data_IF_150782941263
#
_entry.id   IF_150782941263
#
_cell.length_a   1.000
_cell.length_b   1.000
_cell.length_c   1.000
_cell.angle_alpha   90.00
_cell.angle_beta   90.00
_cell.angle_gamma   90.00
#
_symmetry.space_group_name_H-M   'P 1'
#
loop_
_entity.id
_entity.type
_entity.pdbx_description
1 polymer ?
#
# COMPACT_ATOMS: atom_id res chain seq x y z
N UNK A 1 -25.40 -23.77 1.40
CA UNK A 1 -23.87 -24.53 1.12
C UNK A 1 -23.43 -23.63 0.72
N UNK A 2 -22.29 -23.93 1.60
CA UNK A 2 -21.08 -22.31 0.96
C UNK A 2 -19.60 -23.24 0.82
N UNK A 3 -18.29 -22.06 0.51
CA UNK A 3 -17.48 -22.03 0.67
C UNK A 3 -16.55 -20.96 0.95
N UNK A 4 -15.04 -21.53 1.24
CA UNK A 4 -14.34 -20.20 2.02
C UNK A 4 -13.00 -20.48 1.39
N UNK A 5 -13.13 -18.94 0.47
CA UNK A 5 -11.28 -18.78 0.02
C UNK A 5 -10.70 -17.84 1.48
N UNK A 6 -9.57 -18.11 1.86
CA UNK A 6 -9.19 -17.62 3.04
C UNK A 6 -7.95 -16.53 2.23
N UNK A 7 -7.86 -15.36 2.49
CA UNK A 7 -6.80 -14.53 1.69
C UNK A 7 -6.32 -14.05 2.85
N UNK A 8 -4.80 -14.10 2.83
CA UNK A 8 -3.49 -14.05 3.92
C UNK A 8 -2.31 -13.92 3.45
N UNK A 9 -1.67 -13.09 4.29
CA UNK A 9 0.03 -12.71 4.22
C UNK A 9 0.48 -13.80 5.40
N UNK A 10 1.40 -14.64 4.92
CA UNK A 10 2.20 -15.30 6.37
C UNK A 10 3.26 -14.50 6.94
N UNK A 11 3.40 -13.40 6.20
CA UNK A 11 4.41 -12.29 6.96
C UNK A 11 3.85 -11.86 8.53
N UNK A 12 2.43 -11.80 8.39
CA UNK A 12 1.35 -11.28 9.40
C UNK A 12 1.05 -12.96 10.29
N UNK A 13 1.31 -13.50 10.88
CA UNK A 13 1.05 -15.03 11.35
C UNK A 13 0.13 -14.63 12.13
N UNK A 14 -0.34 -13.74 12.90
CA UNK A 14 -1.47 -13.55 14.19
C UNK A 14 -2.57 -13.69 13.34
N UNK A 15 -2.56 -12.63 12.19
CA UNK A 15 -3.82 -12.36 11.41
C UNK A 15 -4.35 -13.00 10.36
N UNK A 16 -3.01 -14.01 9.94
CA UNK A 16 -2.99 -14.80 8.74
C UNK A 16 -4.57 -15.32 8.46
N UNK A 17 -4.88 -15.30 7.13
CA UNK A 17 -6.48 -15.90 6.74
C UNK A 17 -7.56 -15.78 8.30
N UNK A 18 -7.27 -15.14 9.20
CA UNK A 18 -7.90 -15.17 10.66
C UNK A 18 -9.64 -14.33 10.46
N UNK A 19 -9.87 -13.61 9.30
CA UNK A 19 -10.87 -13.42 8.59
C UNK A 19 -11.53 -14.75 8.02
N UNK A 20 -11.05 -15.59 7.39
CA UNK A 20 -11.60 -16.60 6.56
C UNK A 20 -12.22 -17.35 7.89
N UNK A 21 -11.48 -18.05 8.62
CA UNK A 21 -11.32 -18.88 9.94
C UNK A 21 -12.70 -18.43 10.41
N UNK A 22 -12.89 -17.36 10.86
CA UNK A 22 -13.97 -16.68 11.18
C UNK A 22 -15.58 -17.12 10.84
N UNK A 23 -15.55 -16.31 9.48
CA UNK A 23 -16.53 -16.86 8.82
C UNK A 23 -16.88 -18.38 8.60
N UNK A 24 -15.75 -18.99 8.42
CA UNK A 24 -15.90 -20.75 8.27
C UNK A 24 -16.89 -20.63 9.79
N UNK A 25 -16.25 -20.39 10.64
CA UNK A 25 -16.76 -21.16 11.92
C UNK A 25 -17.87 -20.44 12.35
N UNK A 26 -18.07 -18.66 11.92
CA UNK A 26 -19.49 -18.24 11.86
C UNK A 26 -20.75 -19.42 10.92
N UNK A 27 -20.84 -19.37 9.86
CA UNK A 27 -21.45 -20.45 8.98
C UNK A 27 -21.66 -21.45 9.62
N UNK A 28 -20.72 -22.60 10.57
CA UNK A 28 -20.82 -23.91 10.86
C UNK A 28 -21.41 -23.78 12.08
N UNK A 29 -21.78 -22.53 12.45
CA UNK A 29 -21.83 -22.69 14.13
C UNK A 29 -24.00 -22.27 13.54
N UNK A 30 -24.18 -21.41 12.64
CA UNK A 30 -25.81 -21.27 12.36
C UNK A 30 -26.15 -21.94 11.09
N UNK A 31 -25.40 -23.57 11.04
CA UNK A 31 -25.83 -24.34 10.69
C UNK A 31 -25.93 -24.80 8.92
N UNK A 32 -24.91 -23.87 8.25
CA UNK A 32 -24.14 -23.80 7.06
C UNK A 32 -23.29 -25.08 7.01
N UNK A 33 -23.64 -25.91 5.33
CA UNK A 33 -22.59 -26.71 4.95
C UNK A 33 -21.58 -26.01 4.21
N UNK A 34 -20.74 -26.63 4.15
CA UNK A 34 -18.89 -26.30 3.96
C UNK A 34 -19.10 -27.65 2.70
N UNK A 35 -18.95 -27.16 1.60
CA UNK A 35 -18.51 -28.30 0.10
C UNK A 35 -17.44 -28.45 0.57
N UNK A 36 -16.31 -27.86 0.80
CA UNK A 36 -15.10 -28.45 1.32
C UNK A 36 -14.03 -27.78 2.61
N UNK A 37 -13.28 -28.14 2.76
CA UNK A 37 -12.58 -27.53 3.49
C UNK A 37 -12.02 -25.62 3.41
N UNK A 38 -12.50 -25.10 4.28
CA UNK A 38 -11.27 -23.77 3.64
C UNK A 38 -9.91 -24.01 3.19
N UNK A 39 -10.05 -23.38 2.43
CA UNK A 39 -8.81 -23.15 1.31
C UNK A 39 -8.19 -21.74 1.80
N UNK A 40 -7.19 -21.93 2.27
CA UNK A 40 -6.20 -20.40 2.52
C UNK A 40 -5.13 -20.15 1.38
N UNK A 41 -5.15 -18.78 1.03
CA UNK A 41 -4.00 -18.31 0.25
C UNK A 41 -3.39 -17.52 0.74
N UNK A 42 -2.00 -17.60 0.71
CA UNK A 42 -0.65 -16.81 0.65
C UNK A 42 -0.75 -16.13 -0.16
N UNK A 43 -0.64 -14.57 -0.24
CA UNK A 43 -0.13 -13.38 -1.18
C UNK A 43 -0.92 -14.15 -2.64
N UNK A 44 -1.88 -14.27 -2.54
CA UNK A 44 -2.38 -14.51 -3.93
C UNK A 44 -1.38 -15.75 -4.86
N UNK A 45 -0.75 -16.50 -3.84
CA UNK A 45 -0.43 -17.85 -4.39
C UNK A 45 -0.86 -18.91 -5.66
N UNK A 46 -0.61 -18.35 -6.87
CA UNK A 46 -1.01 -19.75 -8.19
C UNK A 46 -1.76 -21.04 -7.49
N UNK A 47 -0.99 -21.33 -7.24
CA UNK A 47 -1.01 -23.16 -6.46
C UNK A 47 -2.05 -23.22 -5.39
N UNK A 48 -2.30 -22.10 -4.52
CA UNK A 48 -3.63 -22.11 -3.60
C UNK A 48 -4.90 -21.70 -4.36
N UNK A 49 -4.47 -20.74 -5.44
CA UNK A 49 -5.66 -20.31 -6.58
C UNK A 49 -6.28 -21.90 -7.15
N UNK A 50 -5.03 -22.32 -7.71
CA UNK A 50 -5.58 -23.72 -8.38
C UNK A 50 -6.28 -24.51 -7.36
N UNK A 51 -5.82 -24.70 -6.37
CA UNK A 51 -6.40 -25.90 -5.50
C UNK A 51 -8.22 -25.31 -4.96
N UNK A 52 -7.90 -23.98 -5.07
CA UNK A 52 -9.06 -23.43 -5.22
C UNK A 52 -10.10 -23.89 -6.38
N UNK A 53 -9.86 -23.65 -7.32
CA UNK A 53 -10.18 -24.16 -8.46
C UNK A 53 -11.23 -25.04 -8.85
N UNK A 54 -9.87 -26.03 -8.51
CA UNK A 54 -10.03 -27.52 -8.50
C UNK A 54 -11.20 -28.03 -7.71
N UNK A 55 -11.07 -27.78 -6.27
CA UNK A 55 -12.01 -28.09 -5.14
C UNK A 55 -13.50 -27.84 -5.52
N UNK A 56 -13.42 -26.00 -6.07
CA UNK A 56 -14.87 -25.97 -6.23
C UNK A 56 -15.68 -26.63 -7.93
N UNK A 57 -14.62 -26.85 -8.81
CA UNK A 57 -15.19 -27.48 -9.75
C UNK A 57 -15.23 -28.64 -9.80
N UNK A 58 -14.55 -29.55 -8.81
CA UNK A 58 -15.12 -30.92 -8.20
C UNK A 58 -16.41 -30.75 -7.41
N UNK A 59 -16.36 -29.53 -6.57
CA UNK A 59 -17.84 -29.79 -6.22
C UNK A 59 -19.37 -29.03 -6.70
N UNK A 60 -18.94 -28.32 -7.58
CA UNK A 60 -20.16 -27.91 -7.85
C UNK A 60 -20.60 -28.32 -9.65
N UNK A 61 -19.35 -29.13 -10.26
CA UNK A 61 -19.67 -29.65 -11.55
C UNK A 61 -19.18 -28.47 -12.51
N UNK A 62 -18.50 -27.21 -12.52
CA UNK A 62 -18.39 -25.83 -13.12
C UNK A 62 -16.92 -26.33 -13.54
N UNK A 63 -17.03 -25.81 -14.80
CA UNK A 63 -15.44 -25.66 -15.42
C UNK A 63 -15.11 -24.76 -15.23
N UNK A 64 -14.20 -24.33 -14.80
CA UNK A 64 -13.10 -23.34 -14.30
C UNK A 64 -11.86 -23.52 -15.15
N UNK A 65 -11.79 -21.98 -15.43
CA UNK A 65 -10.56 -21.88 -16.44
C UNK A 65 -9.25 -21.39 -15.35
N UNK A 66 -8.27 -22.52 -15.22
CA UNK A 66 -7.22 -21.07 -14.45
C UNK A 66 -6.94 -20.69 -15.12
N UNK A 67 -6.95 -19.01 -14.31
CA UNK A 67 -6.32 -17.90 -14.14
C UNK A 67 -4.98 -17.86 -14.05
N UNK A 68 -4.19 -17.92 -15.08
CA UNK A 68 -2.54 -17.69 -14.66
C UNK A 68 -2.87 -16.05 -14.53
N UNK A 69 -2.85 -15.80 -13.13
CA UNK A 69 -2.72 -13.86 -13.52
C UNK A 69 -1.03 -13.72 -12.92
N UNK A 70 -0.22 -13.93 -14.75
CA UNK A 70 0.92 -13.81 -14.74
C UNK A 70 1.18 -12.01 -14.44
N UNK A 71 1.34 -11.50 -12.93
CA UNK A 71 2.11 -9.96 -12.69
C UNK A 71 2.93 -9.49 -13.12
N UNK A 72 3.28 -9.38 -14.75
CA UNK A 72 3.96 -8.37 -15.64
C UNK A 72 3.88 -6.92 -14.68
N UNK A 73 5.72 -6.65 -14.65
CA UNK A 73 6.44 -5.16 -13.79
C UNK A 73 6.65 -5.00 -15.23
N UNK A 74 6.32 -3.23 -15.02
CA UNK A 74 7.48 -2.45 -16.33
C UNK A 74 8.63 -2.23 -15.58
N UNK A 75 9.73 -1.74 -16.67
CA UNK A 75 10.72 -1.28 -16.32
C UNK A 75 10.72 0.72 -16.05
N UNK A 76 10.65 0.99 -14.65
CA UNK A 76 10.48 2.41 -14.48
C UNK A 76 11.66 2.55 -13.93
N UNK A 77 12.63 4.02 -14.27
CA UNK A 77 13.48 4.31 -13.60
C UNK A 77 13.29 5.28 -12.25
N UNK A 78 14.37 4.99 -11.26
CA UNK A 78 14.03 6.24 -10.50
C UNK A 78 14.84 7.21 -10.31
N UNK A 79 14.49 8.09 -10.71
CA UNK A 79 14.69 9.44 -11.13
C UNK A 79 15.30 10.68 -9.83
N UNK A 80 14.48 10.13 -9.31
CA UNK A 80 14.70 11.05 -7.56
C UNK A 80 14.62 10.54 -6.48
N UNK A 81 14.92 11.07 -5.21
CA UNK A 81 15.03 10.46 -4.11
C UNK A 81 15.20 11.75 -3.36
N UNK A 82 14.14 12.12 -2.53
CA UNK A 82 14.24 13.24 -1.64
C UNK A 82 13.69 13.31 -0.28
N UNK A 83 14.42 13.44 0.68
CA UNK A 83 13.93 13.33 2.36
C UNK A 83 12.85 14.48 2.77
N UNK A 84 12.01 14.06 2.68
CA UNK A 84 10.67 15.24 3.00
C UNK A 84 10.60 15.60 4.77
N UNK A 85 11.29 14.53 5.17
CA UNK A 85 11.10 15.44 6.66
C UNK A 85 12.77 15.37 7.38
N UNK A 86 13.51 15.90 7.26
CA UNK A 86 15.00 16.56 7.63
C UNK A 86 14.73 17.05 8.87
N UNK A 87 15.79 16.24 9.46
CA UNK A 87 15.59 16.56 11.15
C UNK A 87 14.31 15.99 11.83
N UNK A 88 13.44 15.04 11.83
CA UNK A 88 12.64 14.59 12.05
C UNK A 88 12.75 13.44 13.10
N UNK A 89 11.87 13.72 14.51
CA UNK A 89 12.47 12.79 15.36
C UNK A 89 12.06 11.18 15.39
N UNK A 90 11.26 10.97 14.12
CA UNK A 90 10.95 9.76 13.62
C UNK A 90 11.27 9.55 12.33
N UNK A 91 11.22 8.11 11.40
CA UNK A 91 11.93 7.65 10.91
C UNK A 91 11.81 8.54 9.35
N UNK A 92 12.50 8.46 8.62
CA UNK A 92 12.59 9.32 7.69
C UNK A 92 11.24 9.46 6.36
N UNK A 93 11.35 9.90 5.57
CA UNK A 93 9.85 9.75 4.63
C UNK A 93 10.64 10.43 3.41
N UNK A 94 10.36 9.72 2.12
CA UNK A 94 11.13 9.80 1.03
C UNK A 94 10.17 10.70 0.16
N UNK A 95 10.19 11.36 -0.89
CA UNK A 95 9.60 11.57 -2.11
C UNK A 95 10.30 11.06 -3.32
N UNK A 96 9.70 9.57 -3.87
CA UNK A 96 10.33 8.87 -4.50
C UNK A 96 9.36 8.96 -5.86
N UNK A 97 10.54 9.62 -6.69
CA UNK A 97 9.95 9.94 -8.38
C UNK A 97 10.40 8.52 -9.42
N UNK A 98 9.60 8.37 -9.70
CA UNK A 98 9.79 7.60 -10.96
C UNK A 98 9.37 7.79 -12.20
N UNK A 99 10.01 7.34 -13.18
CA UNK A 99 9.59 7.81 -14.67
C UNK A 99 9.96 6.77 -15.57
N UNK A 100 9.25 6.69 -17.03
CA UNK A 100 9.41 5.59 -17.95
C UNK A 100 9.37 6.44 -19.33
N UNK A 101 9.73 5.35 -20.22
CA UNK A 101 10.11 6.17 -21.56
C UNK A 101 8.32 5.35 -22.20
N UNK A 102 7.66 4.69 -22.17
CA UNK A 102 6.32 4.13 -22.23
C UNK A 102 5.22 5.10 -21.65
N UNK A 103 3.83 5.01 -22.84
CA UNK A 103 2.71 5.89 -22.30
C UNK A 103 2.26 5.25 -21.27
N UNK A 104 2.44 5.33 -19.47
CA UNK A 104 2.00 4.96 -18.82
C UNK A 104 0.74 5.91 -18.07
N UNK A 105 -0.12 4.96 -17.98
CA UNK A 105 -1.71 5.15 -17.30
C UNK A 105 -1.91 5.12 -16.41
N UNK A 106 -2.32 5.88 -15.23
CA UNK A 106 -3.24 5.68 -13.55
C UNK A 106 -4.22 6.70 -13.59
N UNK A 107 -4.89 6.22 -12.53
CA UNK A 107 -6.14 6.80 -12.21
C UNK A 107 -5.44 7.42 -10.62
N UNK A 108 -6.12 8.72 -10.13
CA UNK A 108 -5.43 9.03 -8.63
C UNK A 108 -6.62 8.18 -7.55
N UNK A 109 -5.87 7.70 -7.04
CA UNK A 109 -6.36 6.81 -6.07
C UNK A 109 -5.47 4.90 -6.30
N UNK A 110 -4.88 4.94 -7.31
CA UNK A 110 -4.45 3.49 -7.93
C UNK A 110 -3.15 3.40 -7.02
N UNK A 111 -2.55 2.49 -6.66
CA UNK A 111 -1.33 1.35 -6.18
C UNK A 111 -0.28 0.97 -7.15
N UNK A 112 0.79 1.35 -6.60
CA UNK A 112 1.98 1.07 -7.13
C UNK A 112 2.43 0.22 -6.49
N UNK A 113 2.58 -1.34 -7.12
CA UNK A 113 2.93 -2.50 -6.63
C UNK A 113 4.60 -2.46 -7.33
N UNK A 114 5.33 -2.41 -6.06
CA UNK A 114 7.06 -2.38 -6.54
C UNK A 114 7.42 -4.17 -6.19
N UNK A 115 8.38 -4.63 -7.11
CA UNK A 115 9.20 -5.77 -6.62
C UNK A 115 10.49 -5.12 -5.99
N UNK A 116 10.66 -5.22 -4.95
CA UNK A 116 12.09 -4.56 -4.49
C UNK A 116 12.88 -6.09 -4.80
N UNK A 117 14.51 -5.37 -4.74
CA UNK A 117 15.63 -5.86 -4.96
C UNK A 117 16.58 -6.24 -3.45
N UNK A 118 17.45 -7.34 -3.47
CA UNK A 118 17.94 -7.52 -2.87
C UNK A 118 19.48 -6.58 -2.56
N UNK A 119 20.03 -5.70 -1.79
CA UNK A 119 20.72 -5.20 -2.03
C UNK A 119 22.49 -5.91 -2.34
N UNK A 120 23.33 -5.47 -2.94
CA UNK A 120 24.59 -6.16 -3.47
C UNK A 120 25.36 -6.50 -1.75
N UNK A 121 25.44 -6.04 -0.62
CA UNK A 121 25.63 -6.46 0.16
C UNK A 121 25.49 -7.40 0.53
N UNK A 122 23.96 -7.88 0.96
CA UNK A 122 23.26 -8.70 0.92
C UNK A 122 23.08 -10.30 0.29
N UNK A 123 23.14 -9.86 -0.95
CA UNK A 123 23.31 -11.12 -1.82
C UNK A 123 25.06 -11.05 -1.56
N UNK A 124 26.33 -10.95 -1.48
CA UNK A 124 27.43 -11.39 -1.52
C UNK A 124 27.59 -11.99 0.53
N UNK A 125 26.40 -11.41 1.44
CA UNK A 125 26.87 -12.22 2.96
C UNK A 125 26.11 -13.30 2.39
N UNK A 126 24.98 -13.38 1.75
CA UNK A 126 24.78 -14.51 1.36
C UNK A 126 25.34 -16.15 0.63
N UNK A 127 25.97 -15.39 -0.74
CA UNK A 127 26.94 -16.41 -1.10
C UNK A 127 28.33 -16.69 -0.30
N UNK A 128 28.31 -15.48 0.19
CA UNK A 128 29.70 -16.31 1.46
C UNK A 128 29.14 -16.89 2.33
N UNK A 129 28.35 -16.92 2.89
CA UNK A 129 27.73 -18.00 3.91
C UNK A 129 27.24 -19.39 2.83
N UNK A 130 26.93 -19.32 1.80
CA UNK A 130 26.75 -20.43 1.10
C UNK A 130 28.08 -21.30 0.31
N UNK A 131 29.01 -20.36 0.85
CA UNK A 131 30.61 -20.37 -0.63
C UNK A 131 29.95 -20.46 -1.96
N UNK A 132 29.61 -19.89 -2.69
CA UNK A 132 29.03 -19.60 -3.88
C UNK A 132 30.04 -18.52 -4.35
N UNK A 133 30.63 -19.11 -5.34
CA UNK A 133 31.80 -17.93 -6.23
C UNK A 133 31.01 -17.03 -6.77
N UNK A 134 31.86 -15.55 -6.97
CA UNK A 134 31.23 -14.53 -7.03
C UNK A 134 31.02 -14.70 -8.82
N UNK A 135 31.55 -14.84 -9.76
CA UNK A 135 32.02 -15.38 -11.15
C UNK A 135 31.01 -16.65 -11.19
N UNK A 136 30.08 -17.04 -10.65
CA UNK A 136 28.91 -18.34 -10.95
C UNK A 136 27.95 -17.72 -11.47
N UNK A 137 27.83 -18.56 -12.55
CA UNK A 137 26.68 -18.38 -13.31
C UNK A 137 25.43 -19.46 -13.88
N UNK A 138 24.80 -18.94 -13.87
CA UNK A 138 22.97 -19.74 -13.72
C UNK A 138 22.87 -20.55 -14.76
N UNK A 139 23.13 -21.82 -15.33
CA UNK A 139 23.49 -21.79 -17.10
C UNK A 139 22.03 -21.97 -17.74
N UNK A 140 20.90 -22.47 -16.85
CA UNK A 140 19.80 -22.44 -17.32
C UNK A 140 19.21 -21.24 -17.51
N UNK A 141 19.04 -20.21 -16.71
CA UNK A 141 18.98 -18.62 -17.11
C UNK A 141 20.02 -17.65 -17.64
N UNK A 142 21.21 -18.15 -17.97
CA UNK A 142 22.81 -17.81 -18.62
C UNK A 142 22.61 -16.30 -18.10
N UNK A 143 22.50 -16.09 -16.90
CA UNK A 143 22.98 -14.77 -16.31
C UNK A 143 23.67 -15.10 -14.96
N UNK A 144 24.58 -14.07 -14.14
CA UNK A 144 25.20 -14.60 -13.07
C UNK A 144 24.13 -14.98 -11.83
N UNK A 145 25.14 -15.79 -10.72
CA UNK A 145 23.91 -15.77 -9.45
C UNK A 145 23.95 -14.40 -8.85
N UNK A 146 24.27 -13.56 -9.00
CA UNK A 146 24.00 -12.18 -8.19
C UNK A 146 23.16 -11.43 -8.66
N UNK A 147 22.85 -11.66 -10.21
CA UNK A 147 21.40 -11.60 -10.63
C UNK A 147 20.27 -12.38 -10.52
N UNK A 148 20.64 -13.36 -10.45
CA UNK A 148 19.24 -14.55 -10.10
C UNK A 148 18.88 -14.73 -8.63
N UNK A 149 19.63 -14.21 -7.73
CA UNK A 149 19.57 -13.72 -6.18
C UNK A 149 19.04 -12.28 -6.43
N UNK A 150 18.66 -11.36 -7.02
CA UNK A 150 17.98 -10.14 -7.03
C UNK A 150 16.74 -9.92 -6.30
N UNK A 151 15.69 -10.75 -7.03
CA UNK A 151 14.96 -10.56 -6.26
C UNK A 151 14.37 -12.46 -5.04
N UNK A 152 15.08 -12.89 -4.75
CA UNK A 152 14.65 -13.54 -4.14
C UNK A 152 15.07 -13.56 -2.30
N UNK A 153 14.32 -14.37 -1.65
CA UNK A 153 13.92 -14.15 -0.21
C UNK A 153 15.04 -15.27 0.15
N UNK A 154 16.35 -14.41 0.65
CA UNK A 154 17.69 -14.74 1.27
C UNK A 154 17.87 -15.16 2.45
N UNK A 155 16.22 -14.65 3.36
CA UNK A 155 16.71 -15.37 5.00
C UNK A 155 15.72 -16.90 4.67
N UNK A 156 15.72 -17.44 3.98
CA UNK A 156 15.20 -19.17 3.69
C UNK A 156 16.23 -19.72 4.32
N UNK A 157 15.71 -21.03 5.38
CA UNK A 157 16.49 -22.11 5.44
C UNK A 157 16.97 -22.88 4.21
N UNK A 158 18.34 -22.95 4.18
CA UNK A 158 18.79 -23.55 2.98
C UNK A 158 19.20 -25.28 2.94
N UNK A 159 18.46 -25.91 2.68
CA UNK A 159 19.48 -27.26 2.21
C UNK A 159 20.40 -27.65 1.26
N UNK A 160 21.15 -28.61 1.99
CA UNK A 160 22.41 -29.15 0.75
C UNK A 160 21.79 -28.86 -0.78
N UNK A 161 22.34 -28.21 -1.47
CA UNK A 161 21.77 -28.49 -3.19
C UNK A 161 22.93 -28.80 -4.09
N UNK A 162 22.87 -29.39 -5.03
CA UNK A 162 24.19 -30.33 -5.66
C UNK A 162 24.30 -29.18 -6.83
N UNK A 163 23.64 -28.23 -7.61
CA UNK A 163 23.70 -26.91 -8.28
C UNK A 163 23.24 -26.10 -7.77
N UNK A 164 23.38 -24.56 -8.63
CA UNK A 164 23.00 -23.40 -8.38
C UNK A 164 21.14 -23.31 -8.79
N UNK A 165 20.63 -24.06 -9.99
CA UNK A 165 18.94 -24.31 -9.85
C UNK A 165 18.80 -25.00 -8.79
N UNK A 166 18.87 -25.84 -7.81
CA UNK A 166 18.69 -26.36 -6.99
C UNK A 166 18.62 -25.52 -5.94
N UNK A 167 19.79 -24.69 -5.38
CA UNK A 167 19.40 -23.66 -4.74
C UNK A 167 18.21 -23.24 -5.25
N UNK A 168 18.30 -22.10 -6.40
CA UNK A 168 17.37 -21.24 -6.79
C UNK A 168 15.88 -22.04 -6.65
N UNK A 169 15.47 -23.38 -6.76
CA UNK A 169 14.20 -23.45 -6.62
C UNK A 169 13.46 -23.96 -5.07
N UNK A 170 14.79 -23.47 -4.32
CA UNK A 170 14.54 -23.19 -3.23
C UNK A 170 14.22 -22.26 -2.40
N UNK A 171 14.16 -21.11 -3.15
CA UNK A 171 14.17 -19.59 -2.97
C UNK A 171 12.98 -19.12 -3.40
N UNK A 172 12.04 -18.88 -2.75
CA UNK A 172 11.11 -17.74 -3.22
C UNK A 172 11.27 -16.68 -3.36
N UNK A 173 10.34 -16.07 -4.65
CA UNK A 173 10.43 -14.37 -4.96
C UNK A 173 10.30 -13.53 -3.72
N UNK A 174 11.27 -12.61 -3.58
CA UNK A 174 10.51 -11.27 -2.47
C UNK A 174 9.26 -11.17 -2.64
N UNK A 175 8.12 -10.73 -1.62
CA UNK A 175 6.70 -10.16 -1.67
C UNK A 175 6.66 -9.10 -2.29
N UNK A 176 6.65 -8.31 -3.02
CA UNK A 176 6.18 -6.63 -3.56
C UNK A 176 5.92 -6.33 -2.32
N UNK A 177 5.80 -4.82 -2.61
CA UNK A 177 5.30 -3.91 -1.87
C UNK A 177 4.13 -3.14 -2.15
N UNK A 178 3.14 -2.43 -2.29
CA UNK A 178 1.93 -1.85 -2.22
C UNK A 178 2.59 -0.26 -1.93
N UNK A 179 2.44 0.92 -2.56
CA UNK A 179 2.67 1.78 -1.76
C UNK A 179 1.19 3.01 -3.10
N UNK A 180 0.64 3.28 -2.42
CA UNK A 180 -0.48 4.53 -2.75
C UNK A 180 0.40 5.92 -3.95
N UNK A 181 -0.17 5.79 -4.76
CA UNK A 181 0.43 6.80 -5.66
C UNK A 181 -0.09 8.57 -5.64
N UNK A 182 0.95 9.41 -5.39
CA UNK A 182 0.92 10.78 -4.60
C UNK A 182 0.88 11.79 -5.77
N UNK A 183 0.88 10.86 -7.42
CA UNK A 183 0.85 12.32 -8.59
C UNK A 183 -0.48 10.93 -9.49
N UNK A 184 -0.54 12.81 -10.41
CA UNK A 184 -1.33 12.12 -11.58
C UNK A 184 -0.61 12.19 -12.67
N UNK A 185 -1.38 11.05 -14.38
CA UNK A 185 -0.28 11.04 -15.14
C UNK A 185 0.38 12.21 -15.54
N UNK A 186 -0.86 13.21 -15.67
CA UNK A 186 -0.06 14.83 -16.59
C UNK A 186 1.16 15.32 -15.74
N UNK A 187 1.22 14.89 -14.56
CA UNK A 187 3.02 15.64 -14.41
C UNK A 187 4.26 14.97 -14.60
N UNK A 188 3.61 13.62 -15.57
CA UNK A 188 4.84 13.13 -16.06
C UNK A 188 6.04 12.13 -15.12
N UNK A 189 5.59 12.20 -13.84
CA UNK A 189 6.40 11.01 -12.98
C UNK A 189 5.16 10.63 -11.99
N UNK A 190 5.78 9.77 -11.23
CA UNK A 190 5.02 8.54 -10.36
C UNK A 190 5.67 8.86 -9.57
N UNK A 191 5.08 9.38 -8.25
CA UNK A 191 5.45 9.84 -7.05
C UNK A 191 5.26 8.97 -6.46
N UNK A 192 5.50 8.32 -5.09
CA UNK A 192 5.85 7.33 -4.05
C UNK A 192 6.13 8.12 -2.69
N UNK A 193 5.29 7.89 -1.44
CA UNK A 193 5.85 8.57 -0.29
C UNK A 193 6.35 7.48 0.98
N UNK A 194 7.83 7.08 0.72
CA UNK A 194 8.12 5.81 1.77
C UNK A 194 8.85 6.16 2.91
N UNK A 195 7.94 5.91 3.88
CA UNK A 195 8.86 6.07 5.40
C UNK A 195 9.93 4.89 4.97
N UNK A 196 10.73 4.73 5.49
CA UNK A 196 11.87 4.28 5.95
C UNK A 196 11.96 3.40 6.99
N UNK A 197 11.65 2.03 7.13
CA UNK A 197 11.75 1.49 8.20
C UNK A 197 13.01 0.33 7.96
N UNK A 198 12.55 0.29 9.46
CA UNK A 198 13.73 -1.01 10.50
C UNK A 198 13.64 -1.36 11.31
N UNK A 199 14.32 -2.74 11.47
CA UNK A 199 14.03 -3.62 12.28
C UNK A 199 14.68 -3.55 13.58
N UNK A 200 14.71 -4.34 15.04
CA UNK A 200 15.08 -4.39 15.67
C UNK A 200 16.81 -4.31 15.70
N UNK A 201 17.15 -4.74 14.95
CA UNK A 201 18.51 -4.93 14.70
C UNK A 201 19.21 -3.36 14.00
N UNK A 202 18.03 -2.67 13.14
CA UNK A 202 18.62 -1.50 12.65
C UNK A 202 18.77 -2.04 10.56
N UNK A 203 18.26 -2.96 10.63
CA UNK A 203 18.34 -3.58 9.06
C UNK A 203 16.99 -2.84 8.59
N UNK A 204 17.40 -2.40 7.29
CA UNK A 204 16.36 -2.13 6.44
C UNK A 204 15.43 -2.67 6.23
N UNK A 205 13.90 -2.64 6.11
CA UNK A 205 12.71 -3.19 5.27
C UNK A 205 13.13 -3.24 4.06
N UNK A 206 12.47 -4.72 3.65
CA UNK A 206 13.00 -4.93 1.96
C UNK A 206 12.76 -4.02 1.00
N UNK A 207 11.32 -3.69 1.04
CA UNK A 207 10.63 -2.52 0.18
C UNK A 207 11.20 -1.14 0.49
N UNK A 208 10.94 -0.76 1.42
CA UNK A 208 11.14 0.39 1.65
C UNK A 208 12.54 1.10 2.02
N UNK A 209 13.75 0.18 2.08
CA UNK A 209 15.21 0.10 2.39
C UNK A 209 15.51 0.18 0.87
N UNK A 210 15.21 -0.69 -0.18
CA UNK A 210 15.27 -0.34 -1.39
C UNK A 210 14.91 0.65 -1.84
N UNK A 211 13.80 1.05 -1.98
CA UNK A 211 13.46 2.21 -2.54
C UNK A 211 14.14 3.86 -1.96
N UNK A 212 14.61 3.59 -0.69
CA UNK A 212 14.72 4.81 -0.10
C UNK A 212 16.31 4.70 0.57
N UNK A 213 17.33 3.39 -0.03
CA UNK A 213 18.79 3.49 0.23
C UNK A 213 19.13 2.36 -0.95
N UNK A 214 19.14 1.22 -1.11
CA UNK A 214 19.58 0.50 -2.00
C UNK A 214 19.49 0.65 -3.34
N UNK A 215 18.62 0.77 -3.92
CA UNK A 215 18.34 0.87 -5.47
C UNK A 215 19.36 2.65 -5.95
N UNK A 216 19.98 2.33 -6.59
CA UNK A 216 20.62 3.68 -7.30
C UNK A 216 19.74 4.61 -7.80
N UNK A 217 20.38 5.61 -7.94
CA UNK A 217 19.88 6.39 -8.78
C UNK A 217 19.65 6.26 -10.22
N UNK A 218 18.52 6.16 -11.69
CA UNK A 218 18.64 6.28 -12.66
C UNK A 218 18.80 4.37 -12.45
N UNK A 219 18.62 3.53 -11.85
CA UNK A 219 18.54 2.33 -11.73
C UNK A 219 17.12 2.16 -12.33
N UNK A 220 16.93 0.65 -12.98
CA UNK A 220 15.29 -0.11 -13.31
C UNK A 220 14.83 -0.20 -11.85
N UNK A 221 13.50 0.24 -11.85
CA UNK A 221 12.64 -0.43 -10.63
C UNK A 221 11.20 -1.17 -11.65
N UNK A 222 11.38 -2.48 -10.89
CA UNK A 222 10.13 -3.19 -11.15
C UNK A 222 8.88 -2.97 -10.99
N UNK A 223 8.03 -2.10 -11.74
CA UNK A 223 6.69 -1.87 -10.85
C UNK A 223 5.41 -2.00 -11.91
N UNK A 224 4.43 -2.28 -11.31
CA UNK A 224 3.33 -2.62 -11.62
C UNK A 224 1.82 -1.72 -11.14
N UNK A 225 1.21 -0.97 -11.85
CA UNK A 225 0.32 0.07 -11.46
C UNK A 225 -1.19 -0.81 -11.38
N UNK A 226 -1.44 -1.06 -9.85
CA UNK A 226 -2.58 -1.77 -9.58
C UNK A 226 -3.71 -0.60 -9.55
N UNK A 227 -4.91 -1.44 -10.29
CA UNK A 227 -6.59 -0.65 -10.15
C UNK A 227 -7.01 -0.48 -8.36
N UNK A 228 -7.54 0.78 -8.64
CA UNK A 228 -7.73 0.16 -6.89
C UNK A 228 -9.32 1.19 -6.39
N UNK A 229 -10.17 0.91 -7.44
CA UNK A 229 -11.42 1.40 -7.67
C UNK A 229 -12.51 2.24 -6.73
N UNK A 230 -12.07 1.13 -5.29
CA UNK A 230 -12.79 1.71 -4.31
C UNK A 230 -11.94 2.99 -3.97
N UNK A 231 -10.88 3.57 -4.24
CA UNK A 231 -10.31 4.94 -4.14
C UNK A 231 -10.35 6.11 -4.65
N UNK A 232 -10.98 5.35 -6.03
CA UNK A 232 -11.15 6.57 -7.20
C UNK A 232 -11.81 7.50 -7.34
N UNK A 233 -11.70 9.25 -7.20
CA UNK A 233 -12.42 9.90 -7.14
C UNK A 233 -14.13 9.16 -7.75
N UNK A 234 -15.09 10.26 -7.15
CA UNK A 234 -16.25 9.98 -8.11
C UNK A 234 -16.21 11.18 -9.33
N UNK A 235 -16.70 10.73 -10.18
CA UNK A 235 -16.65 11.44 -11.33
C UNK A 235 -17.38 12.90 -10.83
N UNK A 236 -17.96 13.23 -10.47
CA UNK A 236 -18.47 15.02 -9.92
C UNK A 236 -17.94 15.89 -9.36
N UNK A 237 -18.61 16.87 -8.88
CA UNK A 237 -17.71 18.12 -8.61
C UNK A 237 -18.31 18.07 -7.45
N UNK A 238 -18.57 16.89 -6.73
CA UNK A 238 -19.49 16.81 -5.22
C UNK A 238 -18.08 17.13 -3.91
N UNK A 239 -18.80 17.89 -2.71
CA UNK A 239 -16.96 17.87 -1.78
C UNK A 239 -15.94 16.88 -1.72
N UNK A 240 -15.14 17.20 -1.56
CA UNK A 240 -14.53 16.16 -0.81
C UNK A 240 -14.07 16.19 0.82
N UNK A 241 -13.23 15.10 1.29
CA UNK A 241 -13.21 15.76 2.75
C UNK A 241 -11.86 14.52 2.72
N UNK A 242 -10.58 14.72 3.02
CA UNK A 242 -9.28 13.83 2.89
C UNK A 242 -9.00 13.78 3.99
N UNK A 243 -8.94 12.51 4.96
CA UNK A 243 -8.52 12.53 6.09
C UNK A 243 -7.46 11.38 6.19
N UNK A 244 -5.91 11.94 6.66
CA UNK A 244 -5.14 10.78 6.84
C UNK A 244 -3.44 11.39 7.64
N UNK A 245 -2.83 10.35 7.91
CA UNK A 245 -1.54 10.92 8.47
C UNK A 245 -0.36 10.11 7.94
N UNK A 246 1.10 10.36 8.24
CA UNK A 246 1.77 10.35 7.78
C UNK A 246 2.03 9.85 6.19
N UNK A 247 2.90 8.99 5.65
CA UNK A 247 2.83 8.48 4.59
C UNK A 247 0.56 8.20 3.71
N UNK A 248 0.26 8.28 3.96
CA UNK A 248 -0.79 8.25 3.89
C UNK A 248 -1.36 9.78 3.18
N UNK A 249 -0.27 10.73 3.14
CA UNK A 249 -1.02 12.06 2.06
C UNK A 249 -0.68 11.55 1.11
N UNK A 250 0.28 10.31 0.92
CA UNK A 250 -0.12 9.75 -0.78
C UNK A 250 -0.81 9.97 -1.27
N UNK A 251 -1.86 9.35 -1.29
CA UNK A 251 -2.97 8.49 -1.93
C UNK A 251 -4.33 10.39 -1.64
N UNK A 252 -4.03 10.94 -1.02
CA UNK A 252 -4.83 12.17 -0.80
C UNK A 252 -4.12 13.56 -1.63
N UNK A 253 -3.09 13.08 -2.05
CA UNK A 253 -2.11 13.68 -2.88
C UNK A 253 -2.50 13.81 -4.20
N UNK A 254 -3.17 12.58 -4.97
CA UNK A 254 -2.83 12.02 -5.93
C UNK A 254 -4.65 12.75 -6.13
N UNK A 255 -5.69 12.38 -5.08
CA UNK A 255 -7.17 12.92 -5.72
C UNK A 255 -7.30 14.34 -5.91
N UNK A 256 -6.24 14.94 -4.80
CA UNK A 256 -6.07 16.45 -4.94
C UNK A 256 -5.70 16.85 -6.19
N UNK A 257 -4.46 16.29 -6.50
CA UNK A 257 -3.98 17.21 -7.88
C UNK A 257 -5.00 16.74 -8.98
N UNK A 258 -5.46 15.51 -9.32
CA UNK A 258 -6.78 15.40 -10.12
C UNK A 258 -7.44 16.42 -10.13
N UNK A 259 -8.38 16.65 -8.68
CA UNK A 259 -9.12 17.88 -8.60
C UNK A 259 -8.71 19.07 -8.91
N UNK A 260 -7.90 19.82 -8.54
CA UNK A 260 -6.56 20.07 -9.52
C UNK A 260 -7.14 21.09 -10.27
N UNK A 261 -6.80 19.46 -11.56
CA UNK A 261 -6.88 19.78 -12.89
C UNK A 261 -8.50 19.91 -13.34
N UNK A 262 -9.41 19.72 -12.78
CA UNK A 262 -10.81 19.71 -12.88
C UNK A 262 -11.62 21.49 -12.54
N UNK A 263 -10.76 21.88 -11.74
CA UNK A 263 -11.01 23.02 -11.23
C UNK A 263 -11.89 23.06 -9.59
N UNK A 264 -11.92 21.52 -9.72
CA UNK A 264 -13.04 21.67 -8.52
C UNK A 264 -12.52 22.17 -7.19
N UNK A 265 -12.99 22.80 -6.39
CA UNK A 265 -12.67 23.65 -5.06
C UNK A 265 -13.10 23.40 -3.70
N UNK A 266 -14.08 22.46 -3.75
CA UNK A 266 -14.43 21.73 -2.42
C UNK A 266 -13.68 20.91 -2.00
N UNK A 267 -12.34 21.14 -1.30
CA UNK A 267 -11.40 20.16 -1.31
C UNK A 267 -11.19 20.79 0.43
N UNK A 268 -11.41 19.54 1.72
CA UNK A 268 -11.15 19.54 2.88
C UNK A 268 -10.12 18.93 3.24
N UNK A 269 -9.04 19.00 3.56
CA UNK A 269 -7.85 18.07 3.88
C UNK A 269 -7.56 18.18 5.25
N UNK A 270 -7.72 17.20 6.21
CA UNK A 270 -7.36 16.68 7.85
C UNK A 270 -5.78 15.71 7.75
N UNK A 271 -4.81 16.47 8.03
CA UNK A 271 -3.34 15.98 7.62
C UNK A 271 -2.96 15.72 9.15
N UNK A 272 -2.47 14.81 9.57
CA UNK A 272 -1.54 14.35 10.56
C UNK A 272 0.06 13.93 10.76
N UNK A 273 0.46 14.56 11.62
CA UNK A 273 1.91 14.00 11.52
C UNK A 273 2.91 14.36 13.14
N UNK A 274 3.86 14.19 13.10
CA UNK A 274 4.63 14.43 14.18
C UNK A 274 4.64 16.10 14.76
N UNK A 275 5.72 16.62 13.90
CA UNK A 275 5.92 18.22 14.11
C UNK A 275 5.83 18.68 12.64
N UNK A 276 4.88 20.05 12.99
CA UNK A 276 5.35 20.82 11.82
C UNK A 276 6.33 21.46 10.85
N UNK A 277 7.13 21.51 11.81
CA UNK A 277 8.51 22.35 11.36
C UNK A 277 9.75 20.94 10.65
N UNK A 278 9.04 20.09 10.79
CA UNK A 278 9.70 18.63 9.78
C UNK A 278 9.14 18.01 9.21
N UNK A 279 7.84 17.91 9.67
CA UNK A 279 6.74 16.72 8.80
C UNK A 279 5.90 16.99 8.49
N UNK A 280 5.55 18.29 8.07
CA UNK A 280 4.48 18.67 6.92
C UNK A 280 4.97 18.76 5.57
N UNK A 281 4.69 17.29 5.04
CA UNK A 281 5.36 17.16 3.79
C UNK A 281 4.14 17.60 2.55
N UNK A 282 4.67 17.96 1.67
CA UNK A 282 4.14 18.96 0.65
C UNK A 282 3.72 20.50 0.98
N UNK A 283 4.22 20.91 1.87
CA UNK A 283 3.63 21.91 2.78
C UNK A 283 3.50 23.23 1.51
N UNK A 284 4.40 23.75 0.92
CA UNK A 284 4.67 24.36 -0.29
C UNK A 284 3.43 24.41 -1.29
N UNK A 285 2.96 23.03 -1.99
CA UNK A 285 1.92 22.86 -2.67
C UNK A 285 0.37 22.93 -1.74
N UNK A 286 0.12 22.04 -0.51
CA UNK A 286 -1.01 22.13 0.53
C UNK A 286 -1.37 24.05 0.83
N UNK A 287 -0.12 24.74 0.94
CA UNK A 287 -0.54 26.39 1.14
C UNK A 287 -0.75 27.20 -0.12
N UNK A 288 -0.29 27.00 -0.97
CA UNK A 288 -0.45 27.33 -2.04
C UNK A 288 -1.70 27.08 -2.75
N UNK A 289 -2.05 25.65 -2.61
CA UNK A 289 -3.57 25.49 -2.82
C UNK A 289 -4.78 26.04 -2.00
N UNK A 290 -4.36 26.65 -0.69
CA UNK A 290 -5.00 27.37 0.15
C UNK A 290 -5.38 28.72 -0.32
N UNK A 291 -4.09 29.36 -0.57
CA UNK A 291 -3.92 30.40 -1.07
C UNK A 291 -4.57 31.00 -2.20
N UNK A 292 -4.87 29.59 -3.37
CA UNK A 292 -5.56 30.03 -4.48
C UNK A 292 -7.19 29.37 -4.72
N UNK A 293 -7.36 29.19 -3.35
CA UNK A 293 -8.74 28.45 -3.05
C UNK A 293 -9.14 27.39 -3.70
N UNK A 294 -8.06 26.58 -4.11
CA UNK A 294 -8.36 25.28 -4.81
C UNK A 294 -8.66 24.24 -3.52
N UNK A 295 -7.88 24.47 -1.93
CA UNK A 295 -8.19 23.86 -1.21
C UNK A 295 -8.68 24.72 -0.29
N UNK A 296 -10.62 24.77 -0.12
CA UNK A 296 -11.06 25.46 0.65
C UNK A 296 -10.99 25.52 2.00
N UNK A 297 -10.64 23.92 2.71
CA UNK A 297 -10.11 23.66 4.26
C UNK A 297 -9.21 22.92 4.44
N UNK A 298 -8.28 23.03 5.54
CA UNK A 298 -6.88 22.63 6.10
C UNK A 298 -7.19 22.43 7.72
N UNK A 299 -6.82 21.25 8.13
CA UNK A 299 -6.81 21.04 9.40
C UNK A 299 -6.19 20.34 9.55
N UNK A 300 -4.88 20.98 10.35
CA UNK A 300 -3.71 20.33 10.87
C UNK A 300 -3.46 19.66 12.36
N UNK A 301 -2.64 18.07 12.35
CA UNK A 301 -2.90 17.50 13.64
C UNK A 301 -1.22 17.34 13.77
N UNK A 302 -0.50 17.86 14.93
CA UNK A 302 0.88 17.97 15.01
C UNK A 302 1.17 17.53 16.51
N UNK A 303 1.18 15.99 16.43
CA UNK A 303 0.99 15.17 17.39
C UNK A 303 2.34 15.33 18.90
N UNK A 304 3.66 16.22 18.38
CA UNK A 304 4.31 16.74 19.17
C UNK A 304 5.21 17.84 19.08
N UNK A 305 3.98 19.17 18.62
CA UNK A 305 4.22 20.25 18.68
C UNK A 305 3.66 21.10 20.47
N UNK A 306 3.11 20.10 20.67
CA UNK A 306 2.51 20.49 22.37
C UNK A 306 2.43 19.32 23.53
N UNK A 307 2.46 19.74 24.68
CA UNK A 307 2.61 18.49 25.41
C UNK A 307 1.40 17.37 25.51
N UNK A 308 0.12 17.91 24.92
CA UNK A 308 -1.19 16.52 25.15
C UNK A 308 -1.06 16.48 23.11
N UNK A 309 -1.37 15.28 22.98
CA UNK A 309 -0.79 14.86 21.02
C UNK A 309 -2.24 15.23 20.54
N UNK A 310 -2.03 15.76 19.58
CA UNK A 310 -3.64 15.87 19.05
C UNK A 310 -3.21 14.79 17.35
N UNK A 311 -4.17 14.67 17.33
CA UNK A 311 -4.26 13.71 16.76
C UNK A 311 -5.26 14.17 15.26
N UNK A 312 -5.50 13.39 14.22
CA UNK A 312 -6.61 13.64 12.94
C UNK A 312 -8.04 13.13 13.36
N UNK A 313 -8.23 12.02 14.48
CA UNK A 313 -9.58 11.98 15.29
C UNK A 313 -9.51 13.19 16.29
N UNK A 314 -8.90 14.12 16.84
CA UNK A 314 -9.23 15.03 17.64
C UNK A 314 -9.70 16.29 16.64
N UNK A 315 -9.05 16.43 15.43
CA UNK A 315 -9.54 17.58 14.64
C UNK A 315 -10.88 17.44 14.19
N UNK A 316 -11.34 16.41 13.75
CA UNK A 316 -12.70 15.63 13.46
C UNK A 316 -13.43 16.61 14.15
N UNK A 317 -13.46 15.90 15.73
CA UNK A 317 -14.54 16.34 16.92
C UNK A 317 -14.40 17.19 17.02
N UNK A 318 -13.30 18.44 16.69
CA UNK A 318 -13.43 20.05 16.99
C UNK A 318 -14.35 20.57 15.82
N UNK A 319 -14.13 20.01 14.45
CA UNK A 319 -14.67 20.44 13.36
C UNK A 319 -16.54 19.30 13.13
N UNK A 320 -16.65 19.29 14.36
CA UNK A 320 -17.84 18.13 14.04
C UNK A 320 -19.33 18.79 13.58
N UNK A 321 -19.26 20.26 13.43
CA UNK A 321 -20.45 20.78 13.13
C UNK A 321 -20.03 20.63 11.61
N UNK A 322 -19.59 21.25 11.21
CA UNK A 322 -18.71 21.83 9.92
C UNK A 322 -18.68 20.19 9.35
N UNK A 323 -18.07 19.30 9.61
CA UNK A 323 -18.06 17.93 9.16
C UNK A 323 -19.51 17.33 8.69
N UNK A 324 -20.68 17.54 9.62
CA UNK A 324 -22.08 16.95 9.12
C UNK A 324 -22.17 17.92 7.95
N UNK A 325 -21.89 19.43 8.38
CA UNK A 325 -22.66 20.49 6.88
C UNK A 325 -22.00 19.63 5.84
N UNK A 326 -20.49 19.28 5.49
CA UNK A 326 -19.75 18.68 4.28
C UNK A 326 -20.91 17.42 3.97
N UNK A 327 -21.27 16.71 4.97
CA UNK A 327 -22.17 15.38 4.72
C UNK A 327 -22.92 15.51 3.74
N UNK A 328 -23.64 16.55 4.40
CA UNK A 328 -25.41 16.88 3.93
C UNK A 328 -25.04 17.27 2.79
N UNK A 329 -24.24 18.28 2.50
CA UNK A 329 -24.02 18.46 1.31
C UNK A 329 -23.28 17.62 0.02
N UNK A 330 -23.38 16.38 0.23
CA UNK A 330 -22.71 15.29 -0.71
C UNK A 330 -21.57 15.56 -0.48
N UNK A 331 -20.58 15.55 0.13
CA UNK A 331 -19.01 15.38 0.34
C UNK A 331 -18.96 13.44 0.91
N UNK A 332 -17.97 13.74 -0.29
CA UNK A 332 -17.03 12.20 0.30
C UNK A 332 -16.39 11.94 1.19
N UNK A 333 -16.04 11.20 1.51
CA UNK A 333 -14.77 10.87 2.67
C UNK A 333 -14.08 10.09 2.51
N UNK A 334 -12.57 10.46 1.85
CA UNK A 334 -11.27 9.35 1.90
C UNK A 334 -10.22 9.50 3.27
N UNK A 335 -9.82 8.07 3.17
CA UNK A 335 -9.33 7.87 4.73
C UNK A 335 -7.87 7.41 4.18
N UNK A 336 -6.67 7.45 4.28
CA UNK A 336 -5.71 7.28 3.61
C UNK A 336 -4.61 6.96 4.83
N UNK A 337 -3.88 5.98 5.18
CA UNK A 337 -2.60 5.77 6.00
C UNK A 337 -2.93 4.64 7.17
N UNK A 338 -2.41 5.06 8.54
CA UNK A 338 -1.96 3.57 8.55
C UNK A 338 -3.42 3.02 9.05
N UNK A 339 -3.21 1.56 9.47
CA UNK A 339 -4.76 0.90 9.68
C UNK A 339 -4.45 0.53 11.28
N UNK A 340 -3.51 0.36 11.58
CA UNK A 340 -3.58 0.71 13.31
C UNK A 340 -3.16 2.07 13.85
N UNK A 341 -4.39 1.75 14.59
CA UNK A 341 -5.09 3.51 15.24
C UNK A 341 -5.53 3.87 14.46
N UNK A 342 -4.64 4.89 13.58
CA UNK A 342 -5.47 6.15 12.80
C UNK A 342 -6.83 5.57 12.40
N UNK A 343 -6.50 4.79 11.67
CA UNK A 343 -8.22 4.36 10.75
C UNK A 343 -9.27 4.14 11.45
N UNK A 344 -9.02 3.37 12.58
CA UNK A 344 -10.00 3.54 13.78
C UNK A 344 -10.52 4.36 14.24
N UNK A 345 -9.38 5.07 14.79
CA UNK A 345 -10.04 6.36 16.04
C UNK A 345 -10.58 7.25 14.61
N UNK A 346 -10.50 7.21 13.66
CA UNK A 346 -11.29 7.80 12.97
C UNK A 346 -12.04 7.34 12.34
N UNK A 347 -12.66 6.23 12.16
CA UNK A 347 -14.01 5.42 12.19
C UNK A 347 -14.64 5.54 13.30
N UNK A 348 -13.96 5.64 15.11
CA UNK A 348 -14.77 5.97 16.06
C UNK A 348 -15.34 7.35 15.97
N UNK A 349 -14.66 8.32 15.88
CA UNK A 349 -14.62 9.55 15.43
C UNK A 349 -16.09 10.43 14.84
N UNK A 350 -15.88 9.15 13.24
CA UNK A 350 -17.15 9.58 12.73
C UNK A 350 -18.23 8.82 13.11
N UNK A 351 -18.03 8.02 13.54
CA UNK A 351 -19.57 6.87 14.25
C UNK A 351 -19.92 8.16 15.63
N UNK A 352 -19.13 8.62 16.36
CA UNK A 352 -19.26 9.67 17.40
C UNK A 352 -20.24 10.82 16.95
N UNK A 353 -19.52 11.47 15.94
CA UNK A 353 -20.42 12.88 14.94
C UNK A 353 -21.29 12.56 13.96
N UNK A 354 -21.42 11.52 13.60
CA UNK A 354 -22.30 11.26 12.34
C UNK A 354 -23.52 10.00 12.60
N UNK A 355 -22.88 9.23 13.82
CA UNK A 355 -23.88 8.08 14.15
C UNK A 355 -23.76 6.91 12.98
N UNK A 356 -23.43 5.56 13.50
CA UNK A 356 -23.48 4.54 12.96
C UNK A 356 -24.31 4.42 11.58
N UNK A 357 -25.32 4.45 11.29
CA UNK A 357 -26.44 4.20 10.70
C UNK A 357 -26.26 5.39 9.24
N UNK A 358 -25.88 6.37 9.63
CA UNK A 358 -25.21 7.46 9.16
C UNK A 358 -23.71 7.07 8.18
N UNK A 359 -22.70 6.30 8.98
CA UNK A 359 -21.84 5.87 8.07
C UNK A 359 -21.47 4.94 7.35
N UNK A 360 -22.67 3.63 8.15
CA UNK A 360 -23.03 2.60 7.09
C UNK A 360 -23.60 3.43 5.51
N UNK A 361 -24.19 3.97 5.72
CA UNK A 361 -25.18 4.40 4.50
C UNK A 361 -24.43 5.22 3.99
N UNK A 362 -23.21 5.97 4.18
CA UNK A 362 -22.10 6.31 3.22
C UNK A 362 -20.94 4.82 2.73
N UNK A 363 -20.90 4.08 3.55
CA UNK A 363 -19.95 2.74 2.91
C UNK A 363 -20.93 2.32 1.57
N UNK A 364 -22.34 2.07 1.83
CA UNK A 364 -23.18 1.79 1.28
C UNK A 364 -22.97 2.54 -0.38
N UNK A 365 -23.41 4.31 -0.29
CA UNK A 365 -23.58 4.93 -1.39
C UNK A 365 -21.72 4.96 -1.79
N UNK A 366 -20.66 4.55 -1.54
CA UNK A 366 -19.54 4.58 -1.99
C UNK A 366 -18.97 5.60 -1.68
N UNK A 367 -19.51 6.38 -0.31
CA UNK A 367 -19.41 8.14 0.23
C UNK A 367 -18.48 8.19 0.80
N UNK A 368 -17.81 7.00 1.84
CA UNK A 368 -16.97 6.51 2.65
C UNK A 368 -15.79 5.24 2.16
N UNK A 369 -14.65 6.14 1.14
CA UNK A 369 -14.04 5.63 0.91
C UNK A 369 -12.51 5.44 1.87
N UNK A 370 -11.67 4.19 1.85
CA UNK A 370 -10.37 3.72 2.52
C UNK A 370 -9.20 3.11 2.07
N UNK A 371 -8.25 3.88 1.75
CA UNK A 371 -7.11 3.38 1.33
C UNK A 371 -6.20 3.14 2.94
N UNK A 372 -5.65 1.80 3.65
CA UNK A 372 -5.41 2.24 4.96
C UNK A 372 -4.49 0.79 4.62
N UNK A 373 -2.88 0.81 5.33
CA UNK A 373 -2.09 -0.21 5.69
C UNK A 373 -1.36 -0.17 6.53
#
# INVERSE_FOLDING_TARGET
HYAVLALGSQEYPDSYCSFGHRIDGWLKANGAHALFATIEVNNADNNDIQRWNSALASATKLELQAMNIDKTFDQWTLAQREVLNPNSVGAHAYNIELKTNFDATWQAGDIAEVQPGNSTARIQAFMQKHHIAAQSIVESLAISIEQALWDKNLNTEIEPFANLEHLLEQLSPLPTREYSIASVPTQQVLRLVVRQQQDSEGELGLGSGWLTQHAELQQPIALRIRTNESFHLINDNRPIICIGNGTGIAGLMSLLHARTRLDYTQNWLIFGERQREHDFFYQSTIEAWQTTGMLQRLDLAFSRDQAEKVYVHHKLREQATELKTWVENGAVIYVCGSINGMASDVDAALIEILGEEKLDQLRQEGRYRRDVY
#
